data_IF_925155262630
#
_entry.id   IF_925155262630
#
_cell.length_a   1.000
_cell.length_b   1.000
_cell.length_c   1.000
_cell.angle_alpha   90.00
_cell.angle_beta   90.00
_cell.angle_gamma   90.00
#
_symmetry.space_group_name_H-M   'P 1'
#
loop_
_entity.id
_entity.type
_entity.pdbx_description
1 polymer ?
#
# COMPACT_ATOMS: atom_id res chain seq x y z
N UNK A 1 30.25 28.31 10.63
CA UNK A 1 28.89 28.38 10.83
C UNK A 1 28.46 26.95 9.45
N UNK A 2 28.84 25.92 10.12
CA UNK A 2 28.72 24.71 8.85
C UNK A 2 27.43 23.91 8.55
N UNK A 3 26.79 24.65 7.29
CA UNK A 3 25.13 23.96 7.06
C UNK A 3 25.58 22.31 6.51
N UNK A 4 25.15 21.69 7.10
CA UNK A 4 24.45 19.90 7.09
C UNK A 4 23.58 19.70 6.30
N UNK A 5 23.84 20.00 5.17
CA UNK A 5 22.43 19.70 3.84
C UNK A 5 22.63 18.05 4.01
N UNK A 6 22.17 17.40 5.04
CA UNK A 6 21.90 16.22 5.30
C UNK A 6 20.51 15.34 4.34
N UNK A 7 21.03 14.75 3.15
CA UNK A 7 19.96 14.14 2.80
C UNK A 7 19.57 12.78 3.66
N UNK A 8 18.27 12.65 3.81
CA UNK A 8 17.48 11.89 4.26
C UNK A 8 17.90 10.42 3.90
N UNK A 9 18.00 9.13 4.40
CA UNK A 9 18.05 7.81 4.41
C UNK A 9 16.92 6.92 4.95
N UNK A 10 16.19 6.25 3.85
CA UNK A 10 14.82 5.58 4.63
C UNK A 10 15.67 4.24 4.54
N UNK A 11 15.03 3.40 5.47
CA UNK A 11 15.34 2.00 5.69
C UNK A 11 13.85 1.35 5.62
N UNK A 12 13.39 0.05 4.83
CA UNK A 12 12.22 -0.46 4.67
C UNK A 12 12.60 -1.52 5.06
N UNK A 13 11.79 -2.19 6.30
CA UNK A 13 12.06 -3.62 7.03
C UNK A 13 10.47 -3.94 6.54
N UNK A 14 10.43 -5.15 5.76
CA UNK A 14 9.51 -5.95 5.37
C UNK A 14 9.16 -7.19 6.28
N UNK A 15 7.87 -7.47 6.70
CA UNK A 15 7.75 -8.53 7.64
C UNK A 15 8.68 -8.41 8.91
N UNK A 16 8.77 -7.27 9.46
CA UNK A 16 9.65 -7.24 10.86
C UNK A 16 9.40 -8.11 11.71
N UNK A 17 8.32 -9.08 11.82
CA UNK A 17 7.83 -9.91 12.89
C UNK A 17 8.64 -10.73 12.97
N UNK A 18 9.15 -11.64 11.51
CA UNK A 18 9.76 -12.39 11.61
C UNK A 18 11.79 -12.42 11.59
N UNK A 19 11.78 -11.16 12.62
CA UNK A 19 13.07 -10.57 13.01
C UNK A 19 13.66 -11.68 13.90
N UNK A 20 14.94 -11.99 14.18
CA UNK A 20 15.23 -12.74 15.78
C UNK A 20 15.35 -11.90 16.72
N UNK A 21 15.29 -12.38 17.80
CA UNK A 21 15.40 -11.42 18.97
C UNK A 21 16.65 -10.57 18.76
N UNK A 22 17.81 -11.21 18.34
CA UNK A 22 19.43 -10.49 18.63
C UNK A 22 19.05 -9.56 17.15
N UNK A 23 18.16 -9.53 16.39
CA UNK A 23 17.95 -8.15 15.13
C UNK A 23 17.09 -7.60 15.97
N UNK A 24 16.10 -7.41 17.05
CA UNK A 24 15.05 -6.93 17.63
C UNK A 24 16.10 -6.02 18.68
N UNK A 25 16.89 -6.71 19.32
CA UNK A 25 17.72 -6.10 20.28
C UNK A 25 18.21 -4.85 19.53
N UNK A 26 19.29 -5.22 18.52
CA UNK A 26 20.21 -4.07 17.94
C UNK A 26 19.50 -3.15 16.96
N UNK A 27 18.29 -3.67 16.32
CA UNK A 27 16.95 -2.49 16.06
C UNK A 27 16.74 -1.34 17.06
N UNK A 28 16.28 -1.57 18.47
CA UNK A 28 16.06 -1.21 19.86
C UNK A 28 16.91 0.05 19.82
N UNK A 29 18.17 -0.40 20.01
CA UNK A 29 19.39 0.92 19.99
C UNK A 29 19.45 1.85 18.91
N UNK A 30 19.11 1.93 18.19
CA UNK A 30 18.78 2.75 16.98
C UNK A 30 17.21 3.46 16.68
N UNK A 31 16.37 3.01 17.48
CA UNK A 31 14.84 3.31 17.24
C UNK A 31 14.77 4.47 18.82
N UNK A 32 15.69 4.28 20.05
CA UNK A 32 15.36 5.41 21.15
C UNK A 32 17.03 6.23 21.10
N UNK A 33 17.58 6.10 20.21
CA UNK A 33 18.27 7.79 19.68
C UNK A 33 18.28 7.51 17.97
N UNK A 34 17.18 8.11 17.47
CA UNK A 34 17.36 7.99 16.04
C UNK A 34 17.98 9.01 15.49
N UNK A 35 18.91 8.59 14.57
CA UNK A 35 19.86 9.66 13.82
C UNK A 35 19.10 10.39 13.05
N UNK A 36 19.00 11.86 13.45
CA UNK A 36 18.06 12.85 12.55
C UNK A 36 18.20 12.96 11.34
N UNK A 37 18.84 12.03 10.22
CA UNK A 37 18.80 11.66 9.26
C UNK A 37 18.25 10.64 8.56
N UNK A 38 17.80 9.45 8.99
CA UNK A 38 17.20 8.12 9.22
C UNK A 38 15.73 7.86 9.66
N UNK A 39 15.26 7.20 8.69
CA UNK A 39 13.92 7.01 8.73
C UNK A 39 13.63 5.52 8.66
N UNK A 40 13.33 5.04 9.77
CA UNK A 40 12.76 3.56 9.54
C UNK A 40 11.75 3.47 9.50
N UNK A 41 10.75 2.16 8.35
CA UNK A 41 10.02 2.24 7.95
C UNK A 41 9.58 0.37 8.33
N UNK A 42 8.68 0.02 9.38
CA UNK A 42 8.59 -1.31 9.73
C UNK A 42 7.41 -1.73 9.12
N UNK A 43 7.37 -2.97 8.47
CA UNK A 43 5.96 -3.11 7.29
C UNK A 43 5.85 -4.96 8.33
N UNK A 44 4.44 -4.96 8.48
CA UNK A 44 4.28 -6.36 9.45
C UNK A 44 2.57 -6.41 9.14
N UNK A 45 2.52 -8.02 9.15
CA UNK A 45 1.13 -8.29 8.61
C UNK A 45 0.43 -8.68 10.27
N UNK A 46 1.41 -8.72 11.13
CA UNK A 46 1.15 -9.50 12.39
C UNK A 46 2.23 -8.35 13.46
N UNK A 47 1.27 -7.34 13.99
CA UNK A 47 1.81 -6.40 14.77
C UNK A 47 1.63 -7.02 16.14
N UNK A 48 1.06 -8.00 16.68
CA UNK A 48 0.84 -8.15 17.66
C UNK A 48 1.86 -9.66 18.03
N UNK A 49 2.36 -10.07 17.11
CA UNK A 49 3.88 -10.64 17.47
C UNK A 49 4.84 -9.79 17.62
N UNK A 50 5.01 -8.18 17.55
CA UNK A 50 6.12 -7.09 17.80
C UNK A 50 6.18 -6.88 19.13
N UNK A 51 7.30 -7.07 19.87
CA UNK A 51 7.45 -6.72 21.48
C UNK A 51 6.73 -5.58 20.99
N UNK A 52 6.18 -5.36 22.43
CA UNK A 52 5.70 -3.91 23.34
C UNK A 52 6.91 -2.88 23.37
N UNK A 53 7.97 -3.00 23.28
CA UNK A 53 9.12 -1.88 23.14
C UNK A 53 9.70 -1.29 22.02
N UNK A 54 9.07 -1.99 20.79
CA UNK A 54 9.02 -1.40 19.47
C UNK A 54 7.68 -0.89 19.32
N UNK A 55 6.46 -1.09 19.50
CA UNK A 55 5.69 -0.37 19.73
C UNK A 55 5.55 0.94 20.37
N UNK A 56 5.95 0.99 21.81
CA UNK A 56 5.57 1.96 22.31
C UNK A 56 6.71 3.22 21.52
N UNK A 57 7.83 2.74 20.20
CA UNK A 57 8.22 3.56 19.74
C UNK A 57 8.74 4.15 18.52
N UNK A 58 7.51 3.46 17.65
CA UNK A 58 6.93 3.78 16.23
C UNK A 58 5.70 4.50 16.61
N UNK A 59 5.51 5.14 15.46
CA UNK A 59 4.46 5.93 15.23
C UNK A 59 3.69 4.64 14.25
N UNK A 60 2.79 4.00 14.57
CA UNK A 60 1.71 3.05 14.24
C UNK A 60 0.70 3.52 12.80
N UNK A 61 0.91 2.65 11.95
CA UNK A 61 -0.06 3.28 10.61
C UNK A 61 -0.87 2.12 10.51
N UNK A 62 -1.94 1.35 10.82
CA UNK A 62 -2.57 0.63 10.50
C UNK A 62 -3.48 0.79 9.13
N UNK A 63 -3.31 -0.14 7.74
CA UNK A 63 -3.90 -0.43 6.69
C UNK A 63 -5.16 -1.44 7.19
N UNK A 64 -6.22 -0.84 6.64
CA UNK A 64 -7.62 -1.60 6.94
C UNK A 64 -7.94 -2.36 5.25
N UNK A 65 -8.71 -3.19 5.04
CA UNK A 65 -8.99 -3.66 3.59
C UNK A 65 -9.95 -2.13 3.24
N UNK A 66 -9.82 -1.42 1.78
CA UNK A 66 -10.30 -0.33 1.56
C UNK A 66 -11.88 -0.43 0.91
N UNK A 67 -12.70 0.22 1.19
CA UNK A 67 -13.81 0.36 1.03
C UNK A 67 -14.31 -0.12 -0.56
N UNK A 68 -14.97 -0.60 -0.80
CA UNK A 68 -15.24 -1.17 -2.53
C UNK A 68 -15.48 0.65 -3.01
N UNK A 69 -16.13 1.23 -2.46
CA UNK A 69 -16.58 2.53 -3.67
C UNK A 69 -15.73 3.52 -3.63
N UNK A 70 -14.96 3.49 -2.61
CA UNK A 70 -13.10 4.28 -2.78
C UNK A 70 -12.45 3.26 -3.67
N UNK A 71 -11.98 2.64 -3.93
CA UNK A 71 -11.34 1.47 -4.80
C UNK A 71 -12.26 1.32 -6.06
N UNK A 72 -13.63 1.73 -6.57
CA UNK A 72 -13.93 1.63 -7.81
C UNK A 72 -13.87 3.92 -8.15
N UNK A 73 -14.07 4.36 -7.44
CA UNK A 73 -13.59 5.30 -8.32
C UNK A 73 -12.52 6.02 -8.05
N UNK A 74 -10.83 5.48 -7.62
CA UNK A 74 -9.83 5.13 -7.85
C UNK A 74 -9.59 4.61 -8.96
N UNK A 75 -10.43 3.55 -9.29
CA UNK A 75 -10.14 2.86 -10.84
C UNK A 75 -10.26 3.34 -11.95
N UNK A 76 -11.67 4.23 -11.77
CA UNK A 76 -12.36 5.15 -12.68
C UNK A 76 -11.24 6.43 -13.18
N UNK A 77 -10.67 6.89 -11.75
CA UNK A 77 -9.66 8.25 -12.20
C UNK A 77 -8.35 7.32 -12.97
N UNK A 78 -8.21 6.30 -12.73
CA UNK A 78 -7.05 5.64 -13.32
C UNK A 78 -7.35 5.40 -14.43
N UNK A 79 -7.94 5.06 -14.93
CA UNK A 79 -8.62 4.42 -16.27
C UNK A 79 -8.83 6.22 -17.09
N UNK A 80 -9.08 7.14 -16.60
CA UNK A 80 -9.12 8.04 -17.21
C UNK A 80 -7.47 9.10 -17.21
N UNK A 81 -6.61 8.46 -16.72
CA UNK A 81 -5.21 9.51 -17.29
C UNK A 81 -4.40 7.95 -17.81
N UNK A 82 -5.24 7.00 -17.97
CA UNK A 82 -4.56 5.76 -18.82
C UNK A 82 -5.19 5.85 -20.16
N UNK A 83 -6.17 6.99 -20.19
CA UNK A 83 -6.83 7.22 -21.58
C UNK A 83 -7.70 6.06 -21.81
N UNK A 84 -8.39 5.39 -21.32
CA UNK A 84 -9.30 4.33 -21.74
C UNK A 84 -10.84 4.88 -20.66
N UNK A 85 -11.73 4.04 -20.91
CA UNK A 85 -13.38 4.94 -20.51
C UNK A 85 -13.12 2.84 -19.92
N UNK A 86 -13.99 2.78 -18.60
CA UNK A 86 -14.63 1.83 -17.37
C UNK A 86 -15.61 2.63 -16.70
N UNK A 87 -16.80 1.86 -17.06
CA UNK A 87 -18.00 1.89 -16.24
C UNK A 87 -17.97 1.61 -14.78
N UNK A 88 -18.64 2.62 -14.44
CA UNK A 88 -18.84 2.49 -12.36
C UNK A 88 -19.27 0.81 -11.87
N UNK A 89 -20.20 0.12 -12.59
CA UNK A 89 -20.37 -1.43 -12.15
C UNK A 89 -18.91 -2.20 -12.58
N UNK A 90 -18.58 -1.98 -13.72
CA UNK A 90 -16.81 -2.63 -14.11
C UNK A 90 -16.09 -2.34 -12.67
N UNK A 91 -15.66 -0.82 -12.51
CA UNK A 91 -15.22 -0.55 -11.19
C UNK A 91 -15.21 -1.03 -10.32
N UNK A 92 -16.68 -0.98 -9.83
CA UNK A 92 -16.99 -1.96 -8.38
C UNK A 92 -16.47 -2.97 -8.61
N UNK A 93 -16.89 -4.01 -9.47
CA UNK A 93 -16.89 -5.71 -9.44
C UNK A 93 -15.67 -5.72 -9.78
N UNK A 94 -14.61 -5.06 -9.96
CA UNK A 94 -12.82 -4.88 -9.63
C UNK A 94 -12.64 -4.95 -8.31
N UNK A 95 -13.09 -3.96 -7.66
CA UNK A 95 -13.29 -3.51 -6.89
C UNK A 95 -13.65 -4.53 -5.26
N UNK A 96 -14.95 -5.03 -5.88
CA UNK A 96 -15.48 -6.36 -5.33
C UNK A 96 -14.84 -7.65 -5.28
N UNK A 97 -14.04 -7.97 -5.87
CA UNK A 97 -13.29 -9.14 -6.37
C UNK A 97 -11.81 -8.59 -6.20
N UNK A 98 -11.09 -7.60 -5.52
CA UNK A 98 -9.96 -7.15 -5.05
C UNK A 98 -9.64 -7.30 -2.94
N UNK A 99 -11.35 -7.79 -2.63
CA UNK A 99 -11.13 -7.52 -1.41
C UNK A 99 -10.86 -6.68 -0.26
N UNK A 100 -10.42 -5.34 -0.59
CA UNK A 100 -10.42 -4.21 -0.32
C UNK A 100 -8.37 -4.38 -0.15
N UNK A 101 -7.87 -5.10 -1.34
CA UNK A 101 -6.26 -5.47 -1.87
C UNK A 101 -6.58 -4.16 -2.59
N UNK A 102 -5.87 -3.23 -2.92
CA UNK A 102 -5.56 -1.68 -3.73
C UNK A 102 -4.86 -2.51 -4.91
N UNK A 103 -3.36 -3.00 -4.54
CA UNK A 103 -2.57 -3.57 -5.69
C UNK A 103 -3.44 -4.98 -6.45
N UNK A 104 -4.01 -5.92 -6.21
CA UNK A 104 -4.72 -6.22 -6.67
C UNK A 104 -5.61 -5.82 -7.72
N UNK A 105 -6.29 -4.90 -7.35
CA UNK A 105 -7.35 -4.49 -7.84
C UNK A 105 -7.09 -3.23 -9.05
N UNK A 106 -5.76 -2.99 -8.37
CA UNK A 106 -4.85 -2.33 -10.13
C UNK A 106 -4.65 -3.34 -10.90
N UNK A 107 -3.87 -4.28 -10.28
CA UNK A 107 -3.28 -5.49 -11.47
C UNK A 107 -4.67 -6.56 -12.23
N UNK A 108 -5.79 -6.62 -11.70
CA UNK A 108 -7.25 -6.41 -12.18
C UNK A 108 -7.52 -5.49 -13.55
N UNK A 109 -7.59 -4.44 -13.02
CA UNK A 109 -7.67 -3.08 -14.12
C UNK A 109 -7.03 -3.20 -15.01
N UNK A 110 -5.60 -3.52 -14.67
CA UNK A 110 -4.60 -3.49 -15.86
C UNK A 110 -4.91 -4.07 -17.15
N UNK A 111 -4.92 -5.70 -16.25
CA UNK A 111 -4.90 -6.75 -17.02
C UNK A 111 -6.26 -6.68 -18.10
N UNK A 112 -7.43 -5.78 -17.57
CA UNK A 112 -8.60 -5.92 -18.17
C UNK A 112 -8.57 -4.72 -19.07
N UNK A 113 -7.68 -3.37 -19.12
CA UNK A 113 -7.39 -2.53 -20.01
C UNK A 113 -7.30 -2.71 -21.28
N UNK A 114 -6.37 -3.79 -21.51
CA UNK A 114 -6.08 -4.37 -22.97
C UNK A 114 -7.83 -4.47 -23.84
N UNK A 115 -9.12 -4.65 -22.87
CA UNK A 115 -10.13 -4.76 -23.77
C UNK A 115 -10.79 -3.87 -24.42
N UNK A 116 -10.22 -2.82 -23.38
CA UNK A 116 -10.61 -1.09 -23.89
C UNK A 116 -10.29 -0.55 -24.98
N UNK A 117 -11.10 0.06 -25.61
CA UNK A 117 -10.76 1.22 -26.97
C UNK A 117 -11.47 2.65 -26.80
N UNK A 118 -10.91 3.21 -27.22
CA UNK A 118 -11.61 4.75 -27.03
C UNK A 118 -13.09 4.49 -27.34
N UNK A 119 -13.50 3.40 -28.48
CA UNK A 119 -15.04 3.27 -29.18
C UNK A 119 -15.35 2.15 -27.94
N UNK A 120 -14.92 1.29 -27.11
CA UNK A 120 -15.49 0.18 -26.63
C UNK A 120 -15.18 0.36 -25.16
N UNK A 121 -16.10 0.90 -24.05
CA UNK A 121 -15.80 1.06 -22.66
C UNK A 121 -15.81 -0.71 -21.86
N UNK A 122 -15.05 -0.48 -20.99
CA UNK A 122 -14.87 -1.61 -20.12
C UNK A 122 -16.33 -1.64 -19.19
N UNK A 123 -17.19 -2.58 -19.68
CA UNK A 123 -18.82 -2.49 -18.69
C UNK A 123 -18.67 -4.03 -18.28
N UNK A 124 -19.43 -4.26 -17.40
CA UNK A 124 -20.19 -5.34 -16.75
C UNK A 124 -20.76 -6.09 -18.32
N UNK A 125 -20.29 -7.29 -18.49
CA UNK A 125 -21.69 -8.14 -18.88
C UNK A 125 -22.04 -8.64 -18.03
N UNK A 126 -23.69 -8.17 -18.47
CA UNK A 126 -24.57 -8.45 -17.42
C UNK A 126 -25.31 -9.37 -18.57
N UNK A 127 -25.06 -10.61 -17.56
CA UNK A 127 -25.68 -12.42 -18.34
C UNK A 127 -27.18 -12.44 -18.15
N UNK A 128 -28.04 -13.05 -18.88
CA UNK A 128 -29.24 -13.95 -18.50
C UNK A 128 -29.14 -14.85 -18.04
#
# INVERSE_FOLDING_TARGET
>A
MRLFLRRKKFYIIDEVHMLSKSAFNALLKTLEEPPEHVVFILATTDADKLPATILSRVQQFFFRPIPTEIMARQFMNIAEKEGFVIEEGAARLIAERSRGGFRDGISMLDQLSILATPDQPLTVAYGY
#
